data_IF_582163390645
#
_entry.id   IF_582163390645
#
_cell.length_a   1.000
_cell.length_b   1.000
_cell.length_c   1.000
_cell.angle_alpha   90.00
_cell.angle_beta   90.00
_cell.angle_gamma   90.00
#
_symmetry.space_group_name_H-M   'P 1'
#
loop_
_entity.id
_entity.type
_entity.pdbx_description
1 polymer ?
#
# COMPACT_ATOMS: atom_id res chain seq x y z
N UNK A 1 -7.71 14.04 12.10
CA UNK A 1 -7.45 15.37 11.80
C UNK A 1 -5.77 15.10 10.62
N UNK A 2 -5.45 14.98 9.62
CA UNK A 2 -4.43 14.92 8.60
C UNK A 2 -3.40 16.06 9.27
N UNK A 3 -3.17 16.29 10.06
CA UNK A 3 -1.91 17.42 10.93
C UNK A 3 -0.63 16.98 10.13
N UNK A 4 0.04 17.68 9.40
CA UNK A 4 1.55 17.68 9.38
C UNK A 4 1.80 16.98 10.96
N UNK A 5 3.12 16.69 10.58
CA UNK A 5 3.93 16.25 11.85
C UNK A 5 5.10 16.79 11.16
N UNK A 6 5.55 17.82 12.22
CA UNK A 6 6.94 18.42 11.90
C UNK A 6 7.93 17.36 11.91
N UNK A 7 7.77 16.44 11.01
CA UNK A 7 9.21 15.37 10.85
C UNK A 7 10.70 16.32 10.25
N UNK A 8 11.28 16.99 11.05
CA UNK A 8 12.31 17.53 10.43
C UNK A 8 13.81 16.50 10.54
N UNK A 9 13.63 15.77 10.92
CA UNK A 9 14.41 14.71 11.06
C UNK A 9 14.66 13.67 10.40
N UNK A 10 15.49 13.09 9.37
CA UNK A 10 15.24 11.70 8.62
C UNK A 10 15.00 10.84 9.54
N UNK A 11 14.96 10.39 10.74
CA UNK A 11 15.12 9.22 11.60
C UNK A 11 13.70 9.45 11.92
N UNK A 12 12.94 10.23 11.98
CA UNK A 12 11.69 10.71 12.29
C UNK A 12 10.65 10.18 11.10
N UNK A 13 10.82 10.67 9.95
CA UNK A 13 10.38 10.34 8.51
C UNK A 13 10.70 8.89 8.36
N UNK A 14 11.75 8.11 8.73
CA UNK A 14 11.79 6.67 8.63
C UNK A 14 11.05 5.48 9.54
N UNK A 15 10.63 6.07 10.63
CA UNK A 15 9.88 5.39 12.05
C UNK A 15 8.11 5.98 11.28
N UNK A 16 8.16 7.05 10.68
CA UNK A 16 6.90 7.32 10.22
C UNK A 16 6.36 5.86 8.72
N UNK A 17 7.54 6.03 8.04
CA UNK A 17 7.34 4.71 7.20
C UNK A 17 7.10 3.81 7.46
N UNK A 18 7.97 2.79 8.41
CA UNK A 18 7.95 1.68 9.38
C UNK A 18 6.69 1.54 9.47
N UNK A 19 5.69 2.70 10.42
CA UNK A 19 4.99 2.80 11.27
C UNK A 19 3.71 2.49 9.94
N UNK A 20 3.93 3.13 9.13
CA UNK A 20 2.49 2.97 7.93
C UNK A 20 2.65 1.83 7.57
N UNK A 21 3.61 1.18 7.56
CA UNK A 21 3.58 -0.75 6.87
C UNK A 21 2.85 -1.12 7.65
N UNK A 22 3.35 -1.03 9.10
CA UNK A 22 2.79 -1.80 10.59
C UNK A 22 1.30 -1.67 10.44
N UNK A 23 0.89 -0.40 10.20
CA UNK A 23 -0.87 0.09 10.00
C UNK A 23 -1.23 -0.06 9.07
N UNK A 24 -0.58 -0.45 7.85
CA UNK A 24 -1.49 -1.31 6.60
C UNK A 24 -1.17 -2.69 6.92
N UNK A 25 -0.37 -3.53 7.30
CA UNK A 25 -0.68 -4.59 7.66
C UNK A 25 -1.58 -5.04 8.39
N UNK A 26 -1.98 -4.15 9.41
CA UNK A 26 -2.39 -4.54 11.06
C UNK A 26 -4.26 -4.08 10.22
N UNK A 27 -4.37 -3.16 9.53
CA UNK A 27 -5.70 -2.95 8.81
C UNK A 27 -6.31 -4.09 7.85
N UNK A 28 -5.30 -4.45 7.50
CA UNK A 28 -5.79 -5.94 6.34
C UNK A 28 -6.06 -6.89 7.42
N UNK A 29 -5.51 -7.17 8.11
CA UNK A 29 -4.91 -7.99 9.25
C UNK A 29 -7.07 -7.61 9.74
N UNK A 30 -7.44 -6.74 10.34
CA UNK A 30 -8.53 -6.02 10.99
C UNK A 30 -9.80 -6.15 10.07
N UNK A 31 -9.69 -5.98 8.65
CA UNK A 31 -10.69 -6.10 7.52
C UNK A 31 -10.99 -7.60 7.41
N UNK A 32 -10.05 -8.70 7.52
CA UNK A 32 -10.28 -9.77 6.93
C UNK A 32 -10.53 -10.78 8.19
N UNK A 33 -9.92 -10.56 9.44
CA UNK A 33 -11.12 -10.74 11.19
C UNK A 33 -12.73 -10.26 10.99
N UNK A 34 -12.85 -8.98 10.66
CA UNK A 34 -14.07 -8.97 10.26
C UNK A 34 -14.98 -9.32 9.46
N UNK A 35 -14.60 -9.64 8.26
CA UNK A 35 -14.98 -10.01 6.96
C UNK A 35 -15.60 -11.98 7.77
N UNK A 36 -14.48 -12.52 8.42
CA UNK A 36 -14.43 -14.01 8.76
C UNK A 36 -15.72 -13.80 10.00
N UNK A 37 -15.34 -13.06 11.14
CA UNK A 37 -16.51 -12.91 11.94
C UNK A 37 -18.44 -12.47 11.52
N UNK A 38 -18.01 -11.64 10.67
CA UNK A 38 -19.63 -12.12 9.96
C UNK A 38 -19.80 -12.55 8.83
N UNK A 39 -19.67 -13.78 8.79
CA UNK A 39 -19.76 -15.11 7.87
C UNK A 39 -19.54 -14.66 6.37
N UNK A 40 -18.80 -13.71 6.23
CA UNK A 40 -18.80 -13.04 4.66
C UNK A 40 -17.41 -13.55 4.17
N UNK A 41 -16.83 -13.89 4.46
CA UNK A 41 -15.75 -15.01 3.66
C UNK A 41 -15.07 -15.94 5.09
N UNK A 42 -15.27 -17.12 3.52
CA UNK A 42 -14.44 -18.32 3.35
C UNK A 42 -13.08 -18.02 3.42
N UNK A 43 -12.51 -17.19 4.12
CA UNK A 43 -11.04 -16.84 3.79
C UNK A 43 -10.46 -18.24 4.95
N UNK A 44 -10.17 -19.48 4.09
CA UNK A 44 -9.48 -20.64 4.45
C UNK A 44 -7.91 -19.96 4.22
N UNK A 45 -7.72 -19.65 4.96
CA UNK A 45 -6.03 -18.88 5.39
C UNK A 45 -4.91 -20.43 4.70
N UNK A 46 -5.55 -22.13 4.90
CA UNK A 46 -4.54 -22.87 4.39
C UNK A 46 -4.74 -22.74 2.62
N UNK A 47 -5.82 -22.63 2.20
CA UNK A 47 -5.72 -22.77 0.72
C UNK A 47 -6.00 -21.24 -0.43
N UNK A 48 -6.19 -20.30 0.48
CA UNK A 48 -6.62 -18.74 0.01
C UNK A 48 -6.17 -17.53 0.81
N UNK A 49 -4.95 -17.11 0.24
CA UNK A 49 -4.84 -15.99 0.66
C UNK A 49 -5.70 -15.04 0.22
N UNK A 50 -5.97 -14.13 1.55
CA UNK A 50 -6.47 -12.88 1.13
C UNK A 50 -5.50 -12.25 -0.10
N UNK A 51 -6.20 -11.41 -1.37
CA UNK A 51 -5.20 -11.51 -3.13
C UNK A 51 -4.74 -10.55 -2.47
N UNK A 52 -3.66 -10.31 -1.54
CA UNK A 52 -2.36 -9.21 -1.26
C UNK A 52 -1.63 -8.82 -2.49
N UNK A 53 -1.97 -7.74 -2.94
CA UNK A 53 -1.68 -7.68 -4.78
C UNK A 53 -2.34 -8.13 -5.67
N UNK A 54 -3.27 -7.72 -6.62
CA UNK A 54 -4.08 -8.70 -7.80
C UNK A 54 -3.31 -8.59 -8.94
N UNK A 55 -2.26 -8.52 -8.74
CA UNK A 55 -0.87 -8.37 -9.84
C UNK A 55 0.37 -9.55 -9.61
N UNK A 56 0.75 -9.29 -8.51
CA UNK A 56 1.70 -9.96 -7.74
C UNK A 56 1.80 -11.24 -6.96
N UNK A 57 -0.05 -11.20 -6.55
CA UNK A 57 -0.14 -12.74 -6.01
C UNK A 57 -0.55 -13.73 -7.04
N UNK A 58 -1.30 -12.95 -7.97
CA UNK A 58 -1.97 -13.78 -9.05
C UNK A 58 -0.77 -14.50 -9.64
N UNK A 59 0.73 -13.23 -10.12
CA UNK A 59 1.48 -14.10 -10.66
C UNK A 59 2.30 -14.85 -10.28
N UNK A 60 2.54 -14.62 -8.87
CA UNK A 60 3.49 -15.62 -8.21
C UNK A 60 2.87 -17.04 -7.98
N UNK A 61 1.53 -16.70 -7.55
CA UNK A 61 0.55 -17.92 -6.92
C UNK A 61 0.33 -19.27 -8.88
N UNK A 62 0.31 -18.05 -9.67
CA UNK A 62 0.06 -18.78 -10.93
C UNK A 62 1.69 -19.67 -11.82
N UNK A 63 2.48 -18.84 -11.08
CA UNK A 63 3.63 -19.75 -11.91
C UNK A 63 4.43 -21.08 -10.64
N UNK A 64 3.86 -21.05 -9.23
CA UNK A 64 4.45 -21.44 -8.45
C UNK A 64 5.94 -21.78 -8.67
N UNK A 65 6.36 -20.58 -8.35
CA UNK A 65 8.03 -20.73 -8.74
C UNK A 65 8.52 -20.65 -6.81
N UNK A 66 9.08 -21.32 -6.56
CA UNK A 66 10.29 -21.14 -5.83
C UNK A 66 11.10 -20.10 -5.62
N UNK A 67 11.44 -19.25 -4.56
CA UNK A 67 12.57 -18.03 -3.75
C UNK A 67 13.92 -18.40 -5.24
N UNK A 68 14.31 -19.35 -5.20
CA UNK A 68 15.37 -19.98 -6.05
C UNK A 68 15.17 -20.06 -7.26
N UNK A 69 14.16 -20.46 -7.82
CA UNK A 69 13.84 -20.80 -9.31
C UNK A 69 13.82 -19.20 -9.78
N UNK A 70 12.76 -18.13 -9.24
CA UNK A 70 12.86 -16.80 -9.45
C UNK A 70 13.66 -16.05 -9.38
N UNK A 71 14.86 -15.93 -8.91
CA UNK A 71 16.03 -15.78 -8.90
C UNK A 71 16.95 -15.63 -9.95
N UNK A 72 16.71 -16.80 -10.55
CA UNK A 72 17.62 -17.78 -11.55
C UNK A 72 17.22 -17.18 -13.23
N UNK A 73 16.18 -16.70 -12.74
CA UNK A 73 15.71 -16.44 -14.81
C UNK A 73 15.67 -14.41 -14.38
N UNK A 74 16.52 -14.18 -14.82
CA UNK A 74 16.57 -12.52 -14.85
C UNK A 74 15.36 -12.10 -15.83
N UNK A 75 14.24 -12.13 -16.44
CA UNK A 75 12.53 -11.61 -16.77
C UNK A 75 12.05 -11.94 -15.62
N UNK A 76 12.13 -12.89 -14.91
CA UNK A 76 11.15 -12.99 -12.90
C UNK A 76 11.97 -11.90 -12.43
N UNK A 77 12.84 -11.83 -12.33
CA UNK A 77 13.51 -10.34 -11.42
C UNK A 77 13.42 -9.15 -11.69
N UNK A 78 13.15 -8.85 -13.12
CA UNK A 78 13.11 -7.84 -13.46
C UNK A 78 11.50 -7.85 -13.23
N UNK A 79 10.51 -8.32 -13.64
CA UNK A 79 9.38 -8.13 -13.06
C UNK A 79 9.08 -8.18 -11.51
N UNK A 80 9.93 -8.72 -10.79
CA UNK A 80 9.70 -8.87 -9.52
C UNK A 80 10.07 -7.81 -8.96
N UNK A 81 11.03 -6.80 -9.68
CA UNK A 81 11.51 -5.61 -9.26
C UNK A 81 10.58 -4.00 -9.63
N UNK A 82 10.06 -4.44 -10.86
CA UNK A 82 9.67 -3.39 -11.38
C UNK A 82 7.78 -3.92 -10.36
N UNK A 83 7.19 -4.34 -9.93
CA UNK A 83 5.97 -4.50 -9.27
C UNK A 83 6.54 -3.56 -7.38
N UNK A 84 8.21 -4.00 -7.36
CA UNK A 84 8.27 -3.76 -5.96
C UNK A 84 8.95 -2.26 -5.85
N UNK A 85 9.29 -2.00 -7.10
CA UNK A 85 10.13 -0.56 -7.01
C UNK A 85 8.95 0.71 -8.22
N UNK A 86 9.46 0.12 -9.29
CA UNK A 86 8.58 0.77 -10.51
C UNK A 86 7.05 1.21 -10.51
N UNK A 87 6.46 0.26 -10.19
CA UNK A 87 4.83 0.51 -10.05
C UNK A 87 4.24 1.54 -8.71
N UNK A 88 4.98 1.36 -7.64
CA UNK A 88 4.72 2.03 -6.66
C UNK A 88 5.39 3.69 -7.00
N UNK A 89 6.45 3.82 -7.74
CA UNK A 89 7.01 5.09 -8.13
C UNK A 89 5.69 5.71 -9.24
N UNK A 90 5.20 4.95 -9.88
CA UNK A 90 4.31 5.48 -10.92
C UNK A 90 3.03 5.97 -9.99
N UNK A 91 2.30 5.14 -9.23
CA UNK A 91 0.80 4.38 -8.64
C UNK A 91 1.07 5.79 -7.73
N UNK A 92 2.18 6.20 -6.88
CA UNK A 92 2.42 7.11 -6.21
C UNK A 92 1.87 8.63 -6.61
N UNK A 93 2.25 8.59 -7.92
CA UNK A 93 2.28 9.77 -8.56
C UNK A 93 0.67 10.14 -8.96
N UNK A 94 -0.21 8.89 -9.08
CA UNK A 94 -1.64 9.81 -9.95
C UNK A 94 -2.13 9.76 -8.51
N UNK A 95 -2.29 8.34 -7.31
CA UNK A 95 -3.01 8.19 -6.03
C UNK A 95 -2.84 9.00 -5.20
N UNK A 96 -1.55 10.13 -5.41
CA UNK A 96 -1.07 11.27 -4.63
C UNK A 96 -1.40 12.50 -4.91
N UNK A 97 -1.90 12.69 -6.31
CA UNK A 97 -2.49 13.74 -6.78
C UNK A 97 -3.36 14.44 -6.34
N UNK A 98 -4.27 14.21 -5.74
CA UNK A 98 -4.94 15.17 -5.02
C UNK A 98 -4.69 15.38 -3.84
N UNK A 99 -3.75 14.34 -2.76
CA UNK A 99 -3.03 14.81 -1.66
C UNK A 99 -2.06 16.11 -2.14
N UNK A 100 -1.22 16.17 -3.40
CA UNK A 100 -0.69 16.93 -3.56
C UNK A 100 -1.43 18.61 -4.11
N UNK A 101 -2.35 18.34 -4.58
CA UNK A 101 -2.68 19.52 -5.62
C UNK A 101 -4.09 20.20 -4.17
N UNK A 102 -4.23 19.45 -2.71
CA UNK A 102 -5.11 19.77 -2.04
C UNK A 102 -4.61 20.00 -0.70
N UNK A 103 -3.31 20.12 -0.98
CA UNK A 103 -2.80 20.33 0.21
C UNK A 103 -2.41 21.81 0.11
N UNK A 104 -2.29 22.74 0.99
CA UNK A 104 -2.03 23.80 1.38
C UNK A 104 -0.67 24.13 1.26
N UNK A 105 0.47 25.45 1.14
CA UNK A 105 1.75 25.57 1.31
C UNK A 105 2.49 25.12 2.18
N UNK A 106 1.56 24.79 3.32
CA UNK A 106 2.83 23.97 4.63
C UNK A 106 2.21 22.80 4.61
N UNK A 107 1.97 22.19 3.27
CA UNK A 107 2.03 20.44 3.03
C UNK A 107 0.62 20.00 3.73
N UNK A 108 -0.96 20.64 4.17
CA UNK A 108 -1.32 20.35 5.30
C UNK A 108 -2.95 20.31 4.89
N UNK A 109 -3.79 19.64 4.99
CA UNK A 109 -4.74 19.19 4.23
C UNK A 109 -6.04 20.57 4.31
N UNK A 110 -6.67 20.97 3.76
CA UNK A 110 -7.86 21.74 4.20
C UNK A 110 -9.21 20.88 4.30
N UNK A 111 -9.24 21.42 5.39
CA UNK A 111 -10.79 20.37 6.13
C UNK A 111 -11.87 20.48 4.68
N UNK A 112 -12.31 21.09 3.98
CA UNK A 112 -13.00 20.93 2.85
C UNK A 112 -12.80 20.11 1.94
N UNK A 113 -11.98 19.98 1.72
CA UNK A 113 -10.95 18.62 0.76
C UNK A 113 -10.91 17.02 1.53
N UNK A 114 -11.18 16.92 2.52
CA UNK A 114 -11.18 15.68 3.33
C UNK A 114 -11.81 14.66 2.95
N UNK A 115 -13.03 14.34 2.58
CA UNK A 115 -13.70 13.62 1.75
C UNK A 115 -13.25 12.93 0.56
N UNK A 116 -12.57 14.13 -0.34
CA UNK A 116 -12.05 14.25 -1.69
C UNK A 116 -10.71 13.10 -2.03
N UNK A 117 -10.28 13.82 -0.58
CA UNK A 117 -8.84 12.74 -0.52
C UNK A 117 -9.04 11.45 -0.07
N UNK A 118 -10.06 11.22 1.11
CA UNK A 118 -10.30 9.96 1.52
C UNK A 118 -10.95 9.33 0.53
N UNK A 119 -11.71 9.36 -0.05
CA UNK A 119 -12.67 8.53 -1.55
C UNK A 119 -11.59 8.30 -2.41
N UNK A 120 -10.51 8.92 -2.60
CA UNK A 120 -9.94 9.03 -3.96
C UNK A 120 -8.59 7.88 -3.28
N UNK A 121 -8.35 7.87 -2.33
CA UNK A 121 -7.32 7.06 -1.59
C UNK A 121 -7.53 5.79 -1.08
N UNK A 122 -8.71 6.14 -1.03
CA UNK A 122 -9.68 4.67 -0.48
C UNK A 122 -10.54 3.82 -2.03
N UNK A 123 -11.25 4.69 -1.90
CA UNK A 123 -11.94 3.86 -3.50
C UNK A 123 -11.13 3.58 -4.83
N UNK A 124 -10.33 4.98 -5.40
CA UNK A 124 -9.71 4.55 -6.28
C UNK A 124 -8.39 3.86 -6.22
N UNK A 125 -7.98 3.71 -5.33
CA UNK A 125 -6.53 2.75 -5.19
C UNK A 125 -7.28 1.43 -4.86
N UNK A 126 -8.47 1.12 -4.15
CA UNK A 126 -9.00 -0.07 -3.52
C UNK A 126 -8.84 -0.44 -5.02
N UNK A 127 -10.13 -0.31 -5.97
CA UNK A 127 -10.65 -0.67 -7.57
C UNK A 127 -9.35 -1.13 -8.55
N UNK A 128 -8.40 0.16 -7.95
CA UNK A 128 -7.25 -0.37 -8.93
C UNK A 128 -5.95 -1.32 -8.70
N UNK A 129 -6.54 -1.70 -7.46
CA UNK A 129 -5.45 -2.47 -6.78
C UNK A 129 -6.33 -4.21 -6.45
N UNK A 130 -7.44 -3.99 -6.01
CA UNK A 130 -7.44 -5.19 -5.75
C UNK A 130 -9.18 -5.69 -6.87
N UNK A 131 -9.46 -6.94 -6.78
CA UNK A 131 -10.32 -8.20 -7.43
C UNK A 131 -11.44 -8.67 -6.48
N UNK A 132 -12.84 -8.01 -6.63
CA UNK A 132 -13.39 -8.34 -5.43
C UNK A 132 -13.91 -7.37 -4.82
N UNK A 133 -14.82 -7.34 -4.07
CA UNK A 133 -15.07 -6.97 -2.97
C UNK A 133 -14.24 -6.22 -1.98
N UNK A 134 -13.65 -7.82 -1.41
CA UNK A 134 -13.19 -8.15 -0.41
C UNK A 134 -11.66 -7.47 -0.80
N UNK A 135 -10.98 -7.88 -1.73
CA UNK A 135 -9.60 -7.18 -1.86
C UNK A 135 -9.66 -5.65 -2.03
N UNK A 136 -10.78 -5.30 -3.12
CA UNK A 136 -11.16 -3.63 -2.95
C UNK A 136 -10.86 -3.33 -1.81
N UNK A 137 -11.63 -3.71 -0.81
CA UNK A 137 -11.86 -3.07 0.94
C UNK A 137 -10.23 -3.12 1.63
N UNK A 138 -9.82 -4.35 1.30
CA UNK A 138 -8.30 -4.24 1.85
C UNK A 138 -7.12 -3.21 1.17
N UNK A 139 -7.30 -2.85 -0.09
CA UNK A 139 -6.67 -2.50 -0.99
C UNK A 139 -6.64 -0.84 -0.67
N UNK A 140 -8.41 -0.60 -0.39
CA UNK A 140 -8.79 0.90 0.20
C UNK A 140 -7.98 1.21 1.44
N UNK A 141 -7.87 0.60 2.55
CA UNK A 141 -7.40 0.73 3.89
C UNK A 141 -5.91 1.00 3.74
N UNK A 142 -5.17 0.25 2.63
CA UNK A 142 -4.03 0.30 2.60
C UNK A 142 -3.35 2.04 1.54
N UNK A 143 -4.14 2.18 0.83
CA UNK A 143 -4.22 3.57 0.26
C UNK A 143 -4.69 4.93 1.00
N UNK A 144 -5.47 4.83 2.08
CA UNK A 144 -5.38 5.68 3.29
C UNK A 144 -4.86 5.77 4.11
N UNK A 145 -3.43 4.76 4.41
CA UNK A 145 -2.15 4.98 5.28
C UNK A 145 -1.41 5.66 4.77
N UNK A 146 -1.23 5.20 3.00
CA UNK A 146 -0.57 6.12 2.22
C UNK A 146 -0.47 7.72 2.31
N UNK A 147 -2.11 7.57 2.35
CA UNK A 147 -2.44 8.94 2.58
C UNK A 147 -2.35 9.86 3.89
N UNK A 148 -2.14 9.23 4.98
CA UNK A 148 -1.87 9.34 6.00
C UNK A 148 -0.59 10.30 6.04
N UNK A 149 0.80 9.13 5.62
CA UNK A 149 1.66 8.94 5.38
C UNK A 149 2.58 10.45 4.73
N UNK A 150 1.82 10.61 3.51
CA UNK A 150 1.81 11.83 2.78
C UNK A 150 1.34 13.20 3.97
N UNK A 151 0.70 13.32 4.12
CA UNK A 151 0.26 14.35 5.21
C UNK A 151 1.26 14.74 6.32
N UNK A 152 1.66 13.24 7.01
CA UNK A 152 2.33 13.29 8.34
C UNK A 152 3.74 13.32 7.68
N UNK A 153 4.61 13.61 6.66
CA UNK A 153 6.07 13.45 6.85
C UNK A 153 5.96 14.80 5.42
N UNK A 154 4.82 15.71 6.08
CA UNK A 154 5.07 17.22 5.02
C UNK A 154 5.76 17.81 5.74
N UNK A 155 6.10 19.12 5.35
CA UNK A 155 5.79 19.69 4.33
C UNK A 155 6.38 19.57 2.62
N UNK A 156 7.01 19.36 2.80
CA UNK A 156 8.55 18.69 1.53
C UNK A 156 7.25 17.78 0.82
N UNK A 157 6.68 18.17 -0.63
CA UNK A 157 5.94 17.48 -1.44
C UNK A 157 6.93 16.12 -1.80
N UNK A 158 8.18 16.50 -2.08
CA UNK A 158 9.00 15.54 -2.19
C UNK A 158 9.61 14.82 -1.61
N UNK A 159 9.40 14.57 -0.22
CA UNK A 159 9.82 14.19 0.91
C UNK A 159 8.43 13.07 1.18
N UNK A 160 7.61 14.27 0.97
CA UNK A 160 6.15 13.08 1.11
C UNK A 160 5.74 11.94 0.24
N UNK A 161 6.31 12.38 -1.22
CA UNK A 161 5.84 11.48 -2.08
C UNK A 161 6.76 10.34 -2.29
N UNK A 162 8.40 10.60 -2.05
CA UNK A 162 9.22 9.28 -1.23
C UNK A 162 9.27 8.58 -0.30
N UNK A 163 8.72 9.15 0.49
CA UNK A 163 7.62 8.50 2.02
C UNK A 163 6.85 7.60 1.73
N UNK A 164 5.95 8.04 0.52
CA UNK A 164 4.96 7.22 0.23
C UNK A 164 5.40 5.84 -0.58
N UNK A 165 6.13 6.17 -1.62
CA UNK A 165 6.62 5.30 -2.55
C UNK A 165 7.53 4.22 -1.48
N UNK A 166 8.30 4.84 -0.69
CA UNK A 166 9.25 3.59 0.20
C UNK A 166 8.00 2.96 1.24
N UNK A 167 7.43 3.34 1.79
CA UNK A 167 6.10 2.65 2.32
C UNK A 167 5.38 1.45 1.34
N UNK A 168 4.98 1.64 0.59
CA UNK A 168 4.12 1.01 -1.01
C UNK A 168 5.65 -0.06 -1.08
N UNK A 169 6.54 0.30 -1.30
CA UNK A 169 7.33 -0.75 -2.09
C UNK A 169 7.85 -1.69 -0.55
N UNK A 170 8.16 -1.18 0.14
CA UNK A 170 8.31 -1.78 1.81
C UNK A 170 7.10 -2.85 1.68
N UNK A 171 5.70 -2.40 1.76
CA UNK A 171 4.84 -3.28 1.95
C UNK A 171 4.56 -4.36 0.56
N UNK A 172 5.08 -3.55 -0.49
CA UNK A 172 5.20 -4.88 -1.66
C UNK A 172 6.14 -6.17 -1.66
N UNK A 173 7.33 -5.64 -0.93
CA UNK A 173 8.30 -6.67 -0.63
C UNK A 173 7.83 -7.59 0.66
N UNK A 174 7.37 -6.47 1.39
CA UNK A 174 6.73 -7.68 2.81
C UNK A 174 5.82 -8.71 2.04
N UNK A 175 4.76 -8.54 1.07
CA UNK A 175 3.43 -9.53 0.77
C UNK A 175 4.45 -10.38 -0.02
N UNK A 176 5.20 -9.94 -0.87
CA UNK A 176 6.44 -10.89 -1.54
C UNK A 176 6.78 -11.97 -0.48
N UNK A 177 7.63 -11.51 0.12
CA UNK A 177 8.02 -11.82 1.23
C UNK A 177 7.52 -13.03 1.90
N UNK A 178 6.42 -13.02 2.03
CA UNK A 178 5.26 -13.36 3.02
C UNK A 178 4.56 -14.45 2.14
N UNK A 179 4.08 -13.89 0.73
CA UNK A 179 3.91 -15.50 0.26
C UNK A 179 4.53 -16.34 -0.43
N UNK A 180 5.79 -15.92 -1.02
CA UNK A 180 7.21 -16.75 -1.55
C UNK A 180 7.07 -17.78 0.19
N UNK A 181 7.28 -17.36 1.83
CA UNK A 181 7.47 -18.35 2.88
C UNK A 181 6.13 -18.82 2.88
N UNK A 182 5.31 -18.72 2.34
CA UNK A 182 3.69 -19.60 2.73
C UNK A 182 3.78 -20.52 1.34
N UNK A 183 4.59 -20.73 0.62
CA UNK A 183 4.81 -21.71 -0.51
C UNK A 183 5.90 -23.07 -0.35
#
# INVERSE_FOLDING_TARGET
MFRSAEHKTLGAKIGEIGFTVFLMWFGMLAVVSFFKAIGLASVDFGTSMPVMGATLNYWLQSHSLSLGQALTSPFVVMQVLIIIFGAPFLEEIIFRGPCRALSDKEGTLRPEFLFVVLGWSFIAFGLAHGYGYFSVLLQGVGGLFLARLWFRNGPSRFGSYFSSVAAHSLYNISVVITTWLWM
#
